data_IF_618663017278
#
_entry.id   IF_618663017278
#
_cell.length_a   1.000
_cell.length_b   1.000
_cell.length_c   1.000
_cell.angle_alpha   90.00
_cell.angle_beta   90.00
_cell.angle_gamma   90.00
#
_symmetry.space_group_name_H-M   'P 1'
#
loop_
_entity.id
_entity.type
_entity.pdbx_description
1 polymer ?
#
# COMPACT_ATOMS: atom_id res chain seq x y z
N UNK A 1 5.78 3.66 -13.89
CA UNK A 1 6.69 3.04 -14.72
C UNK A 1 7.03 1.76 -13.71
N UNK A 2 7.34 1.97 -12.19
CA UNK A 2 7.47 0.71 -11.45
C UNK A 2 6.82 -0.59 -11.64
N UNK A 3 5.09 -0.26 -11.37
CA UNK A 3 4.28 -1.22 -12.29
C UNK A 3 4.52 -2.09 -13.21
N UNK A 4 4.90 -1.26 -14.49
CA UNK A 4 5.22 -2.02 -15.41
C UNK A 4 6.63 -3.02 -15.40
N UNK A 5 7.34 -2.39 -14.95
CA UNK A 5 8.44 -3.29 -14.15
C UNK A 5 8.42 -4.85 -13.43
N UNK A 6 7.01 -4.28 -12.69
CA UNK A 6 6.79 -5.64 -11.54
C UNK A 6 6.11 -6.72 -12.68
N UNK A 7 5.42 -5.70 -13.80
CA UNK A 7 4.50 -6.60 -14.55
C UNK A 7 5.21 -7.73 -15.70
N UNK A 8 6.77 -7.20 -16.04
CA UNK A 8 7.49 -8.05 -16.99
C UNK A 8 8.37 -9.15 -15.97
N UNK A 9 8.16 -9.45 -14.84
CA UNK A 9 8.75 -10.46 -13.89
C UNK A 9 7.78 -11.60 -14.00
N UNK A 10 8.18 -12.39 -14.92
CA UNK A 10 7.85 -13.55 -15.90
C UNK A 10 7.65 -14.41 -14.58
N UNK A 11 6.56 -15.48 -14.32
CA UNK A 11 6.12 -16.39 -13.82
C UNK A 11 5.60 -15.87 -12.03
N UNK A 12 5.54 -14.25 -11.99
CA UNK A 12 5.35 -13.39 -10.50
C UNK A 12 3.50 -13.24 -11.56
N UNK A 13 2.93 -13.54 -11.17
CA UNK A 13 1.13 -13.61 -11.67
C UNK A 13 0.49 -12.73 -10.94
N UNK A 14 0.53 -12.42 -9.82
CA UNK A 14 0.58 -11.69 -8.86
C UNK A 14 0.80 -10.31 -9.11
N UNK A 15 1.70 -9.68 -9.40
CA UNK A 15 2.36 -8.40 -9.93
C UNK A 15 1.93 -8.50 -11.27
N UNK A 16 1.29 -8.77 -11.67
CA UNK A 16 0.65 -8.89 -13.42
C UNK A 16 -1.33 -7.96 -13.20
N UNK A 17 -1.22 -8.26 -12.02
CA UNK A 17 -2.97 -7.60 -11.19
C UNK A 17 -2.94 -6.24 -12.03
N UNK A 18 -4.31 -6.21 -13.06
CA UNK A 18 -4.19 -4.38 -13.57
C UNK A 18 -4.51 -3.33 -12.77
N UNK A 19 -4.68 -3.83 -10.89
CA UNK A 19 -5.06 -2.84 -10.47
C UNK A 19 -3.90 -2.60 -9.74
N UNK A 20 -2.69 -3.16 -10.37
CA UNK A 20 -1.31 -2.50 -9.65
C UNK A 20 -0.79 -0.95 -10.20
N UNK A 21 -0.80 -1.01 -11.56
CA UNK A 21 -0.60 0.56 -11.80
C UNK A 21 -0.87 1.28 -10.92
N UNK A 22 -2.41 1.75 -10.94
CA UNK A 22 -3.52 2.58 -10.84
C UNK A 22 -2.89 2.80 -8.68
N UNK A 23 -3.02 1.72 -8.27
CA UNK A 23 -2.06 1.18 -6.71
C UNK A 23 -1.30 2.04 -6.23
N UNK A 24 -0.04 1.62 -7.30
CA UNK A 24 1.55 2.42 -6.96
C UNK A 24 1.24 3.82 -7.44
N UNK A 25 0.42 4.54 -8.05
CA UNK A 25 0.39 5.90 -7.90
C UNK A 25 -0.43 5.98 -6.82
N UNK A 26 -1.36 6.08 -6.35
CA UNK A 26 -1.48 6.26 -4.68
C UNK A 26 -0.71 5.96 -3.83
N UNK A 27 0.05 5.17 -3.80
CA UNK A 27 1.38 4.96 -3.10
C UNK A 27 1.97 6.07 -3.27
N UNK A 28 2.65 6.24 -4.17
CA UNK A 28 3.48 7.61 -4.41
C UNK A 28 2.94 8.55 -3.90
N UNK A 29 1.52 9.08 -4.55
CA UNK A 29 0.95 10.33 -3.50
C UNK A 29 1.24 10.00 -2.26
N UNK A 30 0.58 9.01 -1.75
CA UNK A 30 0.52 9.10 -0.10
C UNK A 30 1.95 9.08 0.40
N UNK A 31 2.97 8.70 0.40
CA UNK A 31 4.02 8.91 0.61
C UNK A 31 4.82 10.16 0.37
N UNK A 32 4.37 10.83 -0.39
CA UNK A 32 4.50 12.23 -1.03
C UNK A 32 4.23 13.27 0.16
N UNK A 33 2.78 13.19 0.18
CA UNK A 33 1.95 13.79 0.81
C UNK A 33 2.74 13.76 2.63
N UNK A 34 3.09 12.57 3.13
CA UNK A 34 3.80 12.17 4.35
C UNK A 34 4.61 12.62 4.46
N UNK A 35 5.99 12.76 3.03
CA UNK A 35 7.27 13.61 3.34
C UNK A 35 7.04 14.98 3.01
N UNK A 36 6.16 15.92 2.83
CA UNK A 36 5.48 17.27 2.71
C UNK A 36 5.05 17.57 3.83
N UNK A 37 4.50 17.18 4.58
CA UNK A 37 3.69 17.29 6.00
C UNK A 37 4.76 18.15 6.99
N UNK A 38 5.90 17.53 7.41
CA UNK A 38 6.63 18.11 8.14
C UNK A 38 7.24 19.44 7.58
N UNK A 39 7.76 19.39 6.61
CA UNK A 39 8.22 20.90 5.75
C UNK A 39 7.00 21.94 5.64
N UNK A 40 5.70 21.18 5.50
CA UNK A 40 4.88 22.23 5.81
C UNK A 40 4.42 22.69 6.72
N UNK A 41 4.38 22.02 7.84
CA UNK A 41 4.71 22.29 9.31
C UNK A 41 5.37 23.42 10.00
N UNK A 42 6.80 23.43 9.38
CA UNK A 42 7.87 24.61 9.30
C UNK A 42 7.48 25.46 8.44
N UNK A 43 7.28 25.20 7.18
CA UNK A 43 7.90 26.62 6.28
C UNK A 43 6.44 27.20 5.53
N UNK A 44 4.88 26.34 5.86
CA UNK A 44 3.56 26.95 5.47
C UNK A 44 2.40 26.00 5.83
N UNK A 45 2.23 26.15 7.18
CA UNK A 45 1.66 26.60 8.15
C UNK A 45 0.13 25.93 7.30
N UNK A 46 -0.08 26.87 6.60
CA UNK A 46 -1.54 26.80 5.80
C UNK A 46 -1.49 25.52 5.02
N UNK A 47 -0.70 24.81 4.67
CA UNK A 47 -0.81 23.50 3.50
C UNK A 47 -0.74 22.20 4.47
N UNK A 48 -1.16 22.32 6.02
CA UNK A 48 -1.01 21.27 6.58
C UNK A 48 -2.32 20.96 6.45
N UNK A 49 -3.50 21.81 6.63
CA UNK A 49 -4.69 21.27 7.05
C UNK A 49 -4.83 20.17 5.85
N UNK A 50 -5.29 20.94 4.48
CA UNK A 50 -4.95 20.51 2.92
C UNK A 50 -4.38 18.78 2.60
N UNK A 51 -3.11 18.97 3.45
CA UNK A 51 -1.77 17.60 3.14
C UNK A 51 -2.61 16.46 4.34
N UNK A 52 -3.41 17.07 5.15
CA UNK A 52 -4.07 15.54 6.08
C UNK A 52 -4.93 15.07 5.58
N UNK A 53 -5.97 16.11 5.16
CA UNK A 53 -7.27 15.71 4.28
C UNK A 53 -6.46 14.53 3.07
N UNK A 54 -5.89 14.76 2.38
CA UNK A 54 -5.28 14.42 1.26
C UNK A 54 -4.74 12.87 1.71
N UNK A 55 -3.68 13.31 2.77
CA UNK A 55 -3.52 11.88 3.74
C UNK A 55 -4.33 10.95 4.03
N UNK A 56 -5.16 11.38 4.70
CA UNK A 56 -6.31 10.31 4.68
C UNK A 56 -7.42 9.81 3.61
N UNK A 57 -7.69 10.59 2.87
CA UNK A 57 -8.25 10.28 1.32
C UNK A 57 -7.55 9.45 0.75
N UNK A 58 -6.10 9.47 0.65
CA UNK A 58 -5.34 8.67 -0.03
C UNK A 58 -5.11 7.11 0.53
N UNK A 59 -5.00 7.28 2.11
CA UNK A 59 -4.95 6.17 2.99
C UNK A 59 -6.27 5.56 2.59
N UNK A 60 -7.51 5.99 2.53
CA UNK A 60 -8.43 5.60 2.33
C UNK A 60 -8.54 4.67 0.42
N UNK A 61 -8.06 5.28 -0.09
CA UNK A 61 -7.98 5.22 -1.42
C UNK A 61 -7.09 3.41 -1.76
N UNK A 62 -5.90 3.53 -0.99
CA UNK A 62 -4.83 2.87 -0.84
C UNK A 62 -5.74 1.15 -0.67
N UNK A 63 -6.56 1.60 0.73
CA UNK A 63 -7.39 0.31 1.80
C UNK A 63 -8.22 -0.07 0.48
N UNK A 64 -8.77 0.12 -0.18
CA UNK A 64 -9.60 -0.16 -1.29
C UNK A 64 -9.46 -0.74 -2.33
N UNK A 65 -7.93 -0.47 -2.52
CA UNK A 65 -7.04 -1.38 -4.05
C UNK A 65 -6.23 -2.43 -2.95
N UNK A 66 -5.97 -2.33 -1.92
CA UNK A 66 -5.69 -3.92 -1.12
C UNK A 66 -7.50 -5.12 -1.04
N UNK A 67 -8.60 -4.15 -0.56
CA UNK A 67 -9.18 -4.52 -0.79
C UNK A 67 -9.74 -5.78 -2.14
N UNK A 68 -9.40 -4.93 -3.41
CA UNK A 68 -9.83 -5.30 -4.50
C UNK A 68 -9.07 -6.17 -5.28
N UNK A 69 -7.47 -5.86 -4.64
CA UNK A 69 -6.58 -6.91 -4.76
C UNK A 69 -6.80 -8.13 -4.69
N UNK A 70 -6.91 -8.22 -3.30
CA UNK A 70 -7.38 -9.22 -2.14
C UNK A 70 -8.26 -10.18 -3.00
N UNK A 71 -9.69 -9.63 -3.62
CA UNK A 71 -10.89 -10.11 -3.39
C UNK A 71 -11.09 -10.37 -5.12
N UNK A 72 -10.50 -9.89 -5.96
CA UNK A 72 -10.68 -10.18 -7.59
C UNK A 72 -10.40 -11.60 -7.90
N UNK A 73 -10.88 -12.44 -8.74
CA UNK A 73 -10.20 -13.82 -8.77
C UNK A 73 -9.00 -13.44 -9.86
N UNK A 74 -8.25 -14.58 -9.41
CA UNK A 74 -7.11 -14.56 -9.67
C UNK A 74 -6.87 -15.71 -10.78
N UNK A 75 -6.26 -15.51 -12.32
CA UNK A 75 -6.86 -16.25 -13.10
C UNK A 75 -5.62 -17.87 -12.85
N UNK A 76 -4.54 -17.57 -12.38
CA UNK A 76 -3.52 -18.64 -11.96
C UNK A 76 -3.72 -19.25 -10.86
N UNK A 77 -3.32 -20.79 -10.63
CA UNK A 77 -2.52 -20.92 -9.47
C UNK A 77 -1.95 -20.46 -8.59
N UNK A 78 -0.59 -19.58 -9.14
CA UNK A 78 0.56 -18.89 -8.95
C UNK A 78 -0.14 -17.93 -8.17
N UNK A 79 -0.62 -17.08 -8.48
CA UNK A 79 -1.28 -16.09 -8.44
C UNK A 79 -2.70 -16.05 -6.88
N UNK A 80 -3.34 -16.83 -6.68
CA UNK A 80 -4.08 -17.80 -6.00
C UNK A 80 -2.91 -18.17 -4.66
N UNK A 81 -1.72 -18.70 -4.92
CA UNK A 81 -1.29 -18.75 -3.84
C UNK A 81 -0.41 -17.65 -3.37
N UNK A 82 0.50 -16.80 -4.37
CA UNK A 82 0.94 -15.89 -3.47
C UNK A 82 -0.38 -14.83 -2.60
N UNK A 83 -1.72 -14.70 -3.22
CA UNK A 83 -2.18 -14.08 -2.37
C UNK A 83 -2.63 -14.66 -0.80
N UNK A 84 -2.45 -15.83 -1.10
CA UNK A 84 -2.46 -16.58 0.53
C UNK A 84 -1.46 -16.65 1.27
N UNK A 85 -0.41 -16.93 0.53
CA UNK A 85 0.52 -16.20 1.79
C UNK A 85 0.51 -15.20 2.14
N UNK A 86 0.14 -13.85 1.47
CA UNK A 86 -0.19 -12.75 1.78
C UNK A 86 -1.02 -12.76 2.43
N UNK A 87 -2.35 -12.87 3.17
CA UNK A 87 -3.51 -13.06 3.45
C UNK A 87 -3.44 -13.79 4.78
N UNK A 88 -2.92 -15.41 4.69
CA UNK A 88 -3.15 -16.19 5.55
C UNK A 88 -1.97 -17.04 5.74
N UNK A 89 -1.04 -17.02 5.13
CA UNK A 89 0.17 -17.76 5.30
C UNK A 89 1.72 -16.61 5.99
N UNK A 90 2.59 -16.98 5.19
CA UNK A 90 3.63 -16.51 6.16
C UNK A 90 3.72 -14.78 6.75
N UNK A 91 3.03 -14.11 5.44
CA UNK A 91 3.59 -12.89 5.41
C UNK A 91 2.06 -12.26 6.04
N UNK A 92 1.11 -12.43 6.54
CA UNK A 92 0.08 -12.94 7.04
C UNK A 92 0.19 -11.10 8.38
N UNK A 93 0.82 -11.28 8.87
CA UNK A 93 1.08 -10.60 10.12
C UNK A 93 1.84 -9.15 9.89
N UNK A 94 2.93 -9.01 8.82
CA UNK A 94 2.56 -7.92 8.05
C UNK A 94 1.51 -7.35 7.35
N UNK A 95 0.98 -8.17 6.63
CA UNK A 95 0.02 -7.41 5.89
C UNK A 95 -1.11 -7.08 6.94
N UNK A 96 -1.53 -7.88 8.22
CA UNK A 96 -2.63 -7.43 8.81
C UNK A 96 -2.28 -6.28 9.44
N UNK A 97 -1.30 -5.70 10.04
CA UNK A 97 -0.36 -4.46 10.76
C UNK A 97 -0.05 -3.54 9.71
N UNK A 98 0.49 -3.30 8.09
CA UNK A 98 -0.14 -2.87 7.36
C UNK A 98 -1.13 -2.13 7.04
N UNK A 99 -2.23 -2.92 6.72
CA UNK A 99 -3.39 -2.49 6.78
C UNK A 99 -4.11 -1.95 8.32
N UNK A 100 -3.97 -2.28 9.30
CA UNK A 100 -4.08 -1.62 10.31
C UNK A 100 -3.81 0.08 10.67
N UNK A 101 -2.38 -0.51 10.45
CA UNK A 101 -1.39 1.33 10.06
C UNK A 101 -2.31 2.01 9.26
N UNK A 102 -2.00 1.50 8.16
CA UNK A 102 -2.98 2.84 7.41
C UNK A 102 -4.50 3.22 7.11
N UNK A 103 -4.98 2.16 8.10
CA UNK A 103 -6.64 2.29 8.71
C UNK A 103 -6.04 3.59 9.89
N UNK A 104 -5.52 4.00 10.61
CA UNK A 104 -5.07 4.81 11.03
C UNK A 104 -5.26 6.03 10.55
N UNK A 105 -4.11 5.96 9.32
CA UNK A 105 -3.82 7.00 8.18
C UNK A 105 -5.36 7.59 7.72
N UNK A 106 -5.83 6.76 7.49
CA UNK A 106 -7.73 7.25 7.25
C UNK A 106 -8.23 8.68 8.22
N UNK A 107 -7.43 8.61 9.29
CA UNK A 107 -7.73 9.57 10.25
C UNK A 107 -6.59 10.58 10.87
N UNK A 108 -5.49 10.75 9.53
CA UNK A 108 -5.02 12.18 9.32
C UNK A 108 -5.40 13.83 10.05
N UNK A 109 -6.84 13.59 9.64
CA UNK A 109 -6.76 14.87 9.82
C UNK A 109 -7.08 15.18 11.54
N UNK A 110 -7.76 14.49 11.91
CA UNK A 110 -7.31 13.79 14.13
C UNK A 110 -5.90 13.80 14.53
N UNK A 111 -5.48 12.91 13.89
CA UNK A 111 -4.41 12.44 14.49
C UNK A 111 -3.04 13.40 14.05
N UNK A 112 -3.29 14.41 13.48
CA UNK A 112 -2.46 15.48 12.86
C UNK A 112 -1.11 14.97 11.91
N UNK A 113 0.14 15.44 12.50
CA UNK A 113 1.64 14.88 12.23
C UNK A 113 1.75 13.19 12.72
N UNK A 114 1.66 13.07 13.70
CA UNK A 114 1.22 11.62 14.24
C UNK A 114 0.69 10.58 13.26
N UNK A 115 0.03 11.06 12.20
CA UNK A 115 -0.40 10.19 10.80
C UNK A 115 0.70 9.57 10.44
N UNK A 116 1.60 10.16 9.78
CA UNK A 116 2.95 10.48 9.28
C UNK A 116 3.69 9.50 9.43
N UNK A 117 4.18 9.03 10.91
CA UNK A 117 4.59 7.65 11.14
C UNK A 117 3.97 6.40 11.18
N UNK A 118 2.60 6.38 11.41
CA UNK A 118 1.64 5.07 11.03
C UNK A 118 1.24 5.06 9.84
N UNK A 119 1.32 5.88 8.89
CA UNK A 119 0.89 6.19 7.45
C UNK A 119 1.77 5.13 6.70
N UNK A 120 3.36 5.91 6.83
CA UNK A 120 4.67 5.09 6.79
C UNK A 120 4.33 3.79 6.77
N UNK A 121 4.96 3.40 7.71
CA UNK A 121 4.96 1.94 8.35
C UNK A 121 3.89 0.92 7.97
N UNK A 122 2.65 1.68 7.82
CA UNK A 122 1.47 0.94 7.12
C UNK A 122 1.67 0.54 5.50
N UNK A 123 2.55 1.59 5.01
CA UNK A 123 2.65 1.36 3.74
C UNK A 123 3.89 0.21 3.35
N UNK A 124 4.67 0.59 4.71
CA UNK A 124 6.41 0.06 4.15
C UNK A 124 6.31 -1.69 4.96
N UNK A 125 5.15 -1.93 5.53
CA UNK A 125 4.78 -3.44 5.76
C UNK A 125 3.82 -3.92 5.28
N UNK A 126 2.84 -3.36 4.31
CA UNK A 126 2.01 -3.86 3.12
C UNK A 126 3.28 -4.03 2.20
N UNK A 127 3.89 -3.24 1.78
CA UNK A 127 4.62 -3.37 0.84
C UNK A 127 5.69 -4.40 0.74
N UNK A 128 6.67 -4.34 2.37
CA UNK A 128 7.03 -5.75 2.41
C UNK A 128 6.38 -7.16 2.12
N UNK A 129 5.25 -6.83 2.82
CA UNK A 129 4.18 -8.31 2.57
C UNK A 129 3.79 -8.69 1.35
N UNK A 130 3.75 -7.56 0.21
CA UNK A 130 3.64 -7.99 -0.97
C UNK A 130 4.48 -8.19 -1.82
N UNK A 131 5.68 -7.80 -1.96
CA UNK A 131 6.71 -8.02 -2.53
C UNK A 131 7.12 -9.36 -2.18
N UNK A 132 7.31 -9.90 -0.87
CA UNK A 132 7.84 -10.86 -0.54
C UNK A 132 7.03 -12.13 -0.78
N UNK A 133 5.33 -11.88 -0.52
CA UNK A 133 4.28 -13.14 -0.69
C UNK A 133 4.23 -13.41 -2.82
N UNK A 134 4.59 -12.37 -3.32
CA UNK A 134 4.70 -12.71 -4.62
C UNK A 134 6.22 -13.30 -5.10
N UNK A 135 7.09 -13.19 -4.45
CA UNK A 135 8.52 -14.32 -4.55
C UNK A 135 8.49 -15.53 -4.02
N UNK A 136 7.47 -15.92 -3.26
CA UNK A 136 7.78 -16.86 -2.05
C UNK A 136 7.56 -18.30 -2.50
N UNK A 137 6.29 -17.68 -4.18
CA UNK A 137 5.95 -19.41 -4.63
C UNK A 137 6.35 -19.43 -5.83
N UNK A 138 6.98 -21.11 -5.26
CA UNK A 138 8.21 -21.61 -6.24
C UNK A 138 7.35 -21.42 -7.95
N UNK A 139 8.45 -21.21 -9.12
CA UNK A 139 8.17 -21.10 -10.20
C UNK A 139 8.04 -22.54 -10.74
N UNK A 140 6.90 -22.98 -11.22
CA UNK A 140 6.47 -24.28 -11.80
C UNK A 140 7.71 -24.37 -13.05
#
# INVERSE_FOLDING_TARGET
YTAYLFAQAKARDMWQNPLLPPHLFVQSLLAGACALLPFAAWLEPAAVAPLLWSLGALSLVHLLFICGEVSIVHPTAHAHLAVRELTRGRYRAYFRAGVALTLLGVFAPWLGLAAVPLALAGLLLFEHAYVQAGQSVPLA
#
